data_IF_408230128690
#
_entry.id   IF_408230128690
#
_cell.length_a   1.000
_cell.length_b   1.000
_cell.length_c   1.000
_cell.angle_alpha   90.00
_cell.angle_beta   90.00
_cell.angle_gamma   90.00
#
_symmetry.space_group_name_H-M   'P 1'
#
loop_
_entity.id
_entity.type
_entity.pdbx_description
1 polymer ?
#
# COMPACT_ATOMS: atom_id res chain seq x y z
N UNK A 1 -23.34 -17.06 -63.46
CA UNK A 1 -22.50 -17.91 -62.78
C UNK A 1 -22.20 -16.68 -61.62
N UNK A 2 -23.30 -16.84 -60.56
CA UNK A 2 -23.39 -16.34 -59.58
C UNK A 2 -22.07 -16.07 -58.47
N UNK A 3 -20.91 -15.08 -58.20
CA UNK A 3 -19.70 -15.35 -57.38
C UNK A 3 -20.36 -14.67 -55.17
N UNK A 4 -21.02 -15.45 -55.18
CA UNK A 4 -21.38 -15.37 -53.90
C UNK A 4 -19.67 -14.61 -53.20
N UNK A 5 -19.58 -13.54 -52.53
CA UNK A 5 -19.60 -12.92 -51.87
C UNK A 5 -19.34 -12.99 -50.09
N UNK A 6 -18.33 -14.39 -49.15
CA UNK A 6 -18.51 -14.55 -48.01
C UNK A 6 -17.94 -12.87 -47.21
N UNK A 7 -18.74 -11.97 -46.87
CA UNK A 7 -18.11 -11.37 -45.86
C UNK A 7 -17.74 -11.80 -44.43
N UNK A 8 -16.69 -11.71 -44.30
CA UNK A 8 -16.44 -12.27 -42.75
C UNK A 8 -16.27 -11.41 -41.53
N UNK A 9 -17.04 -11.46 -40.66
CA UNK A 9 -16.89 -10.38 -39.92
C UNK A 9 -15.97 -11.13 -38.50
N UNK A 10 -14.67 -9.92 -39.06
CA UNK A 10 -13.47 -10.07 -38.10
C UNK A 10 -14.07 -9.36 -36.74
N UNK A 11 -14.37 -10.42 -35.36
CA UNK A 11 -14.44 -10.51 -33.88
C UNK A 11 -13.21 -9.81 -33.43
N UNK A 12 -13.44 -8.35 -33.65
CA UNK A 12 -12.15 -8.12 -32.63
C UNK A 12 -12.53 -8.17 -30.94
N UNK A 13 -11.79 -9.11 -30.66
CA UNK A 13 -11.62 -9.31 -28.95
C UNK A 13 -10.73 -8.65 -28.29
N UNK A 14 -11.41 -7.35 -28.14
CA UNK A 14 -10.86 -6.19 -27.03
C UNK A 14 -10.32 -6.63 -25.54
N UNK A 15 -8.84 -6.94 -25.42
CA UNK A 15 -8.57 -6.84 -24.29
C UNK A 15 -8.88 -6.07 -23.35
N UNK A 16 -9.59 -6.74 -22.47
CA UNK A 16 -9.72 -5.17 -21.35
C UNK A 16 -8.42 -4.78 -20.77
N UNK A 17 -8.10 -3.78 -20.79
CA UNK A 17 -6.37 -3.67 -19.90
C UNK A 17 -7.32 -3.06 -18.51
N UNK A 18 -7.11 -4.14 -17.85
CA UNK A 18 -7.46 -3.17 -16.43
C UNK A 18 -6.22 -2.51 -15.82
N UNK A 19 -6.79 -1.42 -15.99
CA UNK A 19 -6.37 0.11 -15.54
C UNK A 19 -5.40 -0.23 -14.25
N UNK A 20 -4.48 -0.35 -14.01
CA UNK A 20 -3.52 -0.11 -12.81
C UNK A 20 -3.77 0.91 -12.02
N UNK A 21 -3.80 0.15 -10.86
CA UNK A 21 -4.07 1.22 -9.60
C UNK A 21 -3.14 2.07 -9.28
N UNK A 22 -3.07 3.65 -9.26
CA UNK A 22 -2.28 4.69 -8.63
C UNK A 22 -2.09 4.50 -7.24
N UNK A 23 -1.04 5.26 -6.87
CA UNK A 23 -0.37 5.41 -5.42
C UNK A 23 1.01 6.98 -5.61
N UNK A 24 0.17 8.11 -4.91
CA UNK A 24 1.21 9.13 -5.10
C UNK A 24 1.50 9.57 -3.37
N UNK A 25 2.60 10.05 -3.24
CA UNK A 25 2.26 11.02 -1.71
C UNK A 25 1.46 12.34 -1.52
N UNK A 26 1.30 12.24 -0.59
CA UNK A 26 0.56 13.78 -0.08
C UNK A 26 1.26 14.49 0.69
N UNK A 27 2.69 14.00 1.12
CA UNK A 27 2.89 15.01 1.82
C UNK A 27 4.42 14.72 0.85
N UNK A 28 4.70 16.28 0.64
CA UNK A 28 6.12 16.21 -0.36
C UNK A 28 7.74 15.72 0.52
N UNK A 29 7.53 15.52 1.96
CA UNK A 29 8.75 15.21 2.59
C UNK A 29 9.09 14.06 2.62
N UNK A 30 7.90 12.73 1.59
CA UNK A 30 8.07 11.28 1.09
C UNK A 30 8.61 11.89 -0.21
N UNK A 31 9.62 10.98 -1.22
CA UNK A 31 10.07 11.72 -2.71
C UNK A 31 10.11 10.12 -2.82
N UNK A 32 10.03 9.12 -2.27
CA UNK A 32 10.80 7.63 -2.49
C UNK A 32 11.83 7.07 -2.92
N UNK A 33 13.06 7.97 -2.34
CA UNK A 33 14.25 8.16 -1.56
C UNK A 33 14.87 8.10 -0.84
N UNK A 34 14.10 8.63 -0.28
CA UNK A 34 15.12 8.87 1.54
C UNK A 34 13.93 8.66 2.48
N UNK A 35 13.62 7.48 3.49
CA UNK A 35 12.51 7.61 4.20
C UNK A 35 12.81 9.15 4.85
N UNK A 36 11.48 9.75 5.80
CA UNK A 36 11.70 11.23 6.69
C UNK A 36 12.21 11.32 7.95
N UNK A 37 13.83 12.08 8.17
CA UNK A 37 14.28 11.29 9.52
C UNK A 37 13.32 11.66 10.67
N UNK A 38 11.64 12.41 10.24
CA UNK A 38 11.09 12.05 11.45
C UNK A 38 9.61 11.02 11.41
N UNK A 39 10.15 9.79 10.17
CA UNK A 39 9.10 8.97 9.79
C UNK A 39 9.98 7.78 10.21
N UNK A 40 10.77 7.81 11.34
CA UNK A 40 10.92 6.40 12.02
C UNK A 40 10.72 5.70 13.13
N UNK A 41 11.39 4.79 13.56
CA UNK A 41 10.93 3.98 14.55
C UNK A 41 11.13 4.60 16.21
N UNK A 42 10.91 4.75 17.18
CA UNK A 42 11.11 5.24 18.51
C UNK A 42 12.16 5.10 18.77
N UNK A 43 13.19 3.64 18.39
CA UNK A 43 15.11 3.86 18.65
C UNK A 43 15.73 5.05 18.14
N UNK A 44 15.01 5.59 17.06
CA UNK A 44 15.80 6.35 16.16
C UNK A 44 15.16 8.57 16.32
N UNK A 45 14.11 8.15 16.60
CA UNK A 45 13.17 9.34 17.06
C UNK A 45 12.13 9.07 18.38
N UNK A 46 12.96 9.56 19.48
CA UNK A 46 11.88 9.64 20.79
C UNK A 46 11.24 10.45 21.13
N UNK A 47 11.06 11.44 20.35
CA UNK A 47 10.58 12.69 20.10
C UNK A 47 8.89 12.13 19.18
N UNK A 48 9.24 11.58 18.29
CA UNK A 48 7.61 11.59 17.55
C UNK A 48 7.84 10.12 17.07
N UNK A 49 7.27 9.08 16.94
CA UNK A 49 7.56 7.80 15.96
C UNK A 49 6.63 8.27 15.28
N UNK A 50 7.65 7.40 14.01
CA UNK A 50 6.58 7.25 13.07
C UNK A 50 5.73 6.79 12.64
N UNK A 51 5.14 7.32 11.27
CA UNK A 51 3.61 6.85 10.84
C UNK A 51 3.93 6.20 9.56
N UNK A 52 2.85 5.76 8.77
CA UNK A 52 2.97 5.49 7.33
C UNK A 52 2.47 6.76 6.73
N UNK A 53 2.93 7.17 5.30
CA UNK A 53 3.08 7.81 4.79
C UNK A 53 1.65 8.68 4.44
N UNK A 54 0.90 9.48 4.18
CA UNK A 54 -0.18 9.78 3.77
C UNK A 54 -0.38 9.87 2.09
N UNK A 55 -1.65 9.07 1.53
CA UNK A 55 -1.29 9.29 0.05
C UNK A 55 -2.66 9.02 -0.40
N UNK A 56 -2.48 9.50 -1.43
CA UNK A 56 -3.87 9.16 -2.96
C UNK A 56 -3.43 8.41 -3.19
N UNK A 57 -4.12 7.38 -3.51
CA UNK A 57 -4.84 6.79 -4.42
C UNK A 57 -6.12 6.69 -5.79
N UNK A 58 -5.51 6.36 -6.66
CA UNK A 58 -6.55 6.71 -7.51
C UNK A 58 -6.85 5.20 -8.47
N UNK A 59 -7.27 5.32 -9.52
CA UNK A 59 -7.70 4.07 -10.53
C UNK A 59 -8.46 2.57 -10.04
N UNK A 60 -8.90 3.35 -8.65
CA UNK A 60 -9.69 2.55 -7.94
C UNK A 60 -10.71 1.80 -8.26
N UNK A 61 -10.69 0.12 -9.07
CA UNK A 61 -11.55 -0.38 -9.57
C UNK A 61 -13.18 -0.06 -9.48
N UNK A 62 -14.08 -0.61 -10.13
CA UNK A 62 -15.45 -1.02 -9.63
C UNK A 62 -15.62 -2.15 -8.93
N UNK A 63 -16.45 -2.17 -7.43
CA UNK A 63 -16.34 -2.81 -6.45
C UNK A 63 -15.57 -3.06 -6.12
N UNK A 64 -14.30 -2.60 -5.56
CA UNK A 64 -13.55 -2.30 -4.42
C UNK A 64 -14.21 -1.79 -3.32
N UNK A 65 -13.89 -2.65 -2.35
CA UNK A 65 -14.37 -2.58 -1.03
C UNK A 65 -13.73 -1.97 0.15
N UNK A 66 -12.42 -2.26 -0.01
CA UNK A 66 -10.98 -1.91 0.76
C UNK A 66 -9.94 -1.96 -0.24
N UNK A 67 -9.16 -1.14 0.66
CA UNK A 67 -7.68 -1.45 0.04
C UNK A 67 -7.08 -2.36 1.56
N UNK A 68 -5.74 -2.87 0.78
CA UNK A 68 -4.66 -3.38 1.69
C UNK A 68 -3.24 -2.94 1.37
N UNK A 69 -2.84 -2.18 2.53
CA UNK A 69 -1.46 -1.87 2.84
C UNK A 69 -0.38 -2.60 3.27
N UNK A 70 0.40 -3.48 2.89
CA UNK A 70 1.58 -4.02 3.14
C UNK A 70 2.51 -3.42 3.36
N UNK A 71 3.44 -3.11 4.58
CA UNK A 71 4.34 -2.42 4.82
C UNK A 71 5.42 -3.66 4.69
N UNK A 72 6.21 -2.80 3.90
CA UNK A 72 7.80 -4.27 3.88
C UNK A 72 9.34 -3.47 4.17
N UNK A 73 10.07 -4.31 4.51
CA UNK A 73 11.81 -3.83 4.22
C UNK A 73 12.05 -5.03 3.32
N UNK A 74 12.58 -4.16 1.91
CA UNK A 74 12.51 -5.47 0.72
C UNK A 74 14.20 -5.86 1.03
N UNK A 75 14.75 -5.03 1.40
CA UNK A 75 16.56 -5.39 2.11
C UNK A 75 16.83 -6.10 3.20
N UNK A 76 15.63 -6.23 4.07
CA UNK A 76 15.63 -7.78 5.12
C UNK A 76 14.37 -8.65 5.06
N UNK A 77 14.32 -9.83 4.83
CA UNK A 77 13.96 -10.58 4.77
C UNK A 77 13.23 -10.83 5.95
N UNK A 78 13.56 -10.50 7.11
CA UNK A 78 12.55 -10.55 8.17
C UNK A 78 11.23 -10.15 8.30
N UNK A 79 11.47 -8.72 7.53
CA UNK A 79 10.31 -7.50 8.05
C UNK A 79 9.97 -7.46 6.55
N UNK A 80 10.37 -8.11 5.13
CA UNK A 80 9.83 -8.15 3.98
C UNK A 80 7.93 -9.02 4.10
N UNK A 81 7.38 -8.65 3.02
CA UNK A 81 5.89 -9.30 2.89
C UNK A 81 5.29 -8.57 4.05
N UNK A 82 5.16 -7.26 4.44
CA UNK A 82 4.18 -7.11 5.98
C UNK A 82 4.68 -7.36 7.45
N UNK A 83 5.91 -7.41 7.12
CA UNK A 83 6.77 -7.11 8.66
C UNK A 83 6.70 -6.26 9.30
N UNK A 84 6.83 -5.05 8.59
CA UNK A 84 6.09 -3.67 8.74
C UNK A 84 4.39 -3.49 9.68
N UNK A 85 3.66 -4.42 9.24
CA UNK A 85 2.33 -4.55 9.52
C UNK A 85 1.97 -4.24 8.22
N UNK A 86 0.18 -5.05 8.69
CA UNK A 86 -0.60 -5.06 7.31
C UNK A 86 -1.54 -4.39 7.44
N UNK A 87 -2.18 -3.16 7.25
CA UNK A 87 -3.09 -2.44 7.48
C UNK A 87 -4.71 -2.80 5.74
N UNK A 88 -5.51 -2.44 6.36
CA UNK A 88 -6.66 -2.39 5.58
C UNK A 88 -7.40 -0.80 5.43
N UNK A 89 -8.10 -0.08 4.34
CA UNK A 89 -8.50 1.12 4.67
C UNK A 89 -9.84 0.19 3.93
N UNK A 90 -11.35 1.07 4.59
CA UNK A 90 -12.71 0.99 3.70
C UNK A 90 -12.63 1.61 2.51
N UNK A 91 -13.27 1.37 1.64
CA UNK A 91 -13.72 1.93 0.45
C UNK A 91 -14.90 2.62 -0.06
N UNK A 92 -15.11 3.71 -0.17
CA UNK A 92 -16.72 4.00 -0.41
C UNK A 92 -17.04 3.43 -2.08
N UNK A 93 -18.44 3.13 -1.56
CA UNK A 93 -18.91 2.39 -3.14
C UNK A 93 -18.72 3.19 -4.07
N UNK A 94 -17.88 2.40 -5.26
CA UNK A 94 -17.70 3.48 -6.75
C UNK A 94 -16.65 4.25 -6.82
N UNK A 95 -16.04 4.31 -5.53
CA UNK A 95 -14.68 5.51 -5.07
C UNK A 95 -13.72 5.38 -6.80
N UNK A 96 -13.55 6.04 -7.21
CA UNK A 96 -12.50 6.14 -7.99
C UNK A 96 -10.90 6.38 -7.68
N UNK A 97 -11.16 7.58 -6.44
CA UNK A 97 -9.49 7.87 -5.80
C UNK A 97 -10.17 8.06 -4.37
N UNK A 98 -9.32 8.40 -3.40
CA UNK A 98 -9.04 8.42 -2.06
C UNK A 98 -8.36 8.47 -1.50
N UNK A 99 -8.36 9.58 -0.44
CA UNK A 99 -7.44 9.89 0.57
C UNK A 99 -7.25 9.40 1.52
N UNK A 100 -5.66 8.48 1.88
CA UNK A 100 -5.55 7.50 3.03
C UNK A 100 -4.66 8.54 3.89
N UNK A 101 -5.24 8.91 4.70
CA UNK A 101 -4.60 9.39 5.83
C UNK A 101 -3.50 8.72 6.52
N UNK A 102 -2.42 9.10 7.33
CA UNK A 102 -1.43 8.68 7.84
C UNK A 102 -1.85 7.93 9.08
N UNK A 103 -1.00 6.75 9.32
CA UNK A 103 -1.37 5.71 10.37
C UNK A 103 0.02 6.20 11.37
N UNK A 104 -0.26 6.42 12.85
CA UNK A 104 0.88 6.13 13.59
C UNK A 104 1.41 4.85 14.19
N UNK A 105 2.94 4.89 13.98
CA UNK A 105 3.41 3.80 14.36
C UNK A 105 3.52 3.13 15.75
N UNK A 106 3.71 1.95 16.52
CA UNK A 106 3.52 1.19 17.55
C UNK A 106 2.80 1.70 18.47
N UNK A 107 1.50 1.61 17.58
CA UNK A 107 0.11 1.77 18.41
C UNK A 107 -0.49 0.95 17.69
N UNK A 108 -1.74 0.60 18.31
CA UNK A 108 -3.09 -0.11 17.51
C UNK A 108 -4.41 1.04 17.79
N UNK A 109 -4.08 1.91 17.90
CA UNK A 109 -5.22 3.23 17.61
C UNK A 109 -4.61 3.86 16.14
N UNK A 110 -5.46 3.75 15.34
CA UNK A 110 -5.81 3.42 13.89
C UNK A 110 -6.90 4.80 13.73
N UNK A 111 -7.06 5.81 12.69
CA UNK A 111 -7.91 6.72 12.19
C UNK A 111 -9.24 5.84 12.04
N UNK A 112 -9.72 6.51 11.86
CA UNK A 112 -11.36 5.70 11.66
C UNK A 112 -11.29 5.41 9.77
N UNK A 113 -12.11 3.95 9.71
CA UNK A 113 -11.85 3.70 8.66
C UNK A 113 -10.87 2.41 8.15
N UNK A 114 -9.83 2.54 9.36
CA UNK A 114 -8.89 1.19 9.08
C UNK A 114 -9.17 0.18 9.95
N UNK A 115 -8.46 -0.85 9.80
CA UNK A 115 -8.61 -2.72 10.67
C UNK A 115 -7.15 -3.03 10.56
N UNK A 116 -6.98 -3.59 11.24
CA UNK A 116 -5.42 -4.11 11.78
C UNK A 116 -5.94 -5.02 10.82
N UNK A 117 -5.22 -5.44 10.20
CA UNK A 117 -5.31 -7.01 9.22
C UNK A 117 -3.94 -8.14 9.85
N UNK A 118 -2.86 -7.42 9.68
CA UNK A 118 -1.33 -8.38 10.90
C UNK A 118 -0.91 -7.25 11.40
N UNK A 119 -0.95 -7.47 12.60
CA UNK A 119 0.13 -6.35 13.13
C UNK A 119 1.55 -6.60 12.92
N UNK A 120 2.39 -5.44 13.07
CA UNK A 120 4.39 -5.85 12.68
C UNK A 120 4.10 -6.60 13.47
N UNK A 121 5.69 -6.91 12.76
CA UNK A 121 6.76 -8.47 13.39
C UNK A 121 7.92 -7.65 14.46
N UNK A 122 7.98 -6.57 14.57
CA UNK A 122 9.03 -5.85 14.96
C UNK A 122 9.17 -6.67 16.58
N UNK A 123 8.24 -7.20 17.22
CA UNK A 123 8.15 -7.38 18.47
C UNK A 123 9.22 -8.96 19.08
N UNK A 124 9.57 -9.54 17.57
CA UNK A 124 10.75 -10.13 18.07
C UNK A 124 12.54 -9.41 18.24
N UNK A 125 12.26 -8.13 17.96
CA UNK A 125 13.32 -7.35 18.14
C UNK A 125 13.04 -6.21 19.13
N UNK A 126 12.45 -6.38 19.96
CA UNK A 126 11.97 -5.60 21.09
C UNK A 126 11.46 -4.27 20.94
N UNK A 127 10.43 -4.24 19.65
CA UNK A 127 10.08 -3.21 19.38
C UNK A 127 8.38 -2.68 20.32
N UNK A 128 8.15 -1.79 20.93
CA UNK A 128 6.32 -1.64 21.14
C UNK A 128 5.75 -2.59 20.02
N UNK A 129 4.26 -3.49 20.39
CA UNK A 129 3.56 -3.79 19.78
C UNK A 129 2.36 -3.04 18.40
N UNK A 130 2.61 -2.75 18.03
CA UNK A 130 1.13 -2.06 17.19
C UNK A 130 0.97 -2.43 15.70
N UNK A 131 0.32 -1.69 15.11
CA UNK A 131 -0.79 -1.90 13.76
C UNK A 131 0.97 -1.66 12.64
N UNK A 132 1.31 -0.62 12.82
CA UNK A 132 2.60 -0.49 12.04
C UNK A 132 4.09 -0.09 12.63
N UNK A 133 4.88 -0.74 12.08
CA UNK A 133 6.37 -0.38 13.01
C UNK A 133 7.29 0.80 11.50
N UNK A 134 7.61 1.64 11.75
CA UNK A 134 8.03 3.08 11.25
C UNK A 134 10.02 2.14 10.81
N UNK A 135 10.06 2.39 9.93
CA UNK A 135 11.60 2.31 9.17
C UNK A 135 12.61 2.33 10.16
N UNK A 136 13.04 1.17 10.57
CA UNK A 136 13.71 0.56 11.88
C UNK A 136 15.21 0.02 12.10
N UNK A 137 16.31 0.39 10.04
CA UNK A 137 17.43 -0.43 10.34
C UNK A 137 18.30 0.47 10.61
N UNK A 138 17.98 1.67 11.29
CA UNK A 138 19.38 2.73 11.63
C UNK A 138 21.08 3.45 10.96
N UNK A 139 19.91 3.78 9.86
CA UNK A 139 20.73 4.40 8.81
C UNK A 139 21.69 3.14 7.95
N UNK A 140 21.03 1.97 7.58
CA UNK A 140 21.88 1.41 7.24
C UNK A 140 21.42 1.05 5.78
N UNK A 141 20.60 1.81 5.20
CA UNK A 141 20.09 1.83 3.78
C UNK A 141 19.36 1.11 3.11
N UNK A 142 18.24 0.42 4.02
CA UNK A 142 17.52 -0.85 3.62
C UNK A 142 16.28 0.19 3.20
N UNK A 143 15.64 -0.76 2.06
CA UNK A 143 14.79 -0.05 1.35
C UNK A 143 13.43 -0.10 1.52
N UNK A 144 12.00 0.26 2.29
CA UNK A 144 11.37 0.38 2.36
C UNK A 144 10.21 0.34 1.49
N UNK A 145 9.13 -0.82 1.54
CA UNK A 145 7.98 -0.13 0.53
C UNK A 145 6.57 -0.90 0.96
N UNK A 146 5.87 0.02 0.31
CA UNK A 146 4.18 -0.16 0.80
C UNK A 146 3.56 -1.08 -0.64
N UNK A 147 3.37 -2.66 -0.81
CA UNK A 147 2.24 -2.90 -1.65
C UNK A 147 0.88 -2.37 -1.44
N UNK A 148 -0.27 -2.02 -2.36
CA UNK A 148 -1.31 -1.39 -2.10
C UNK A 148 -2.37 -2.72 -2.85
N UNK A 149 -3.52 -3.29 -2.11
CA UNK A 149 -4.15 -3.90 -3.29
C UNK A 149 -5.89 -3.72 -2.91
N UNK A 150 -6.31 -3.41 -4.25
CA UNK A 150 -7.96 -3.12 -3.94
C UNK A 150 -8.69 -4.62 -3.95
N UNK A 151 -9.48 -4.95 -2.99
CA UNK A 151 -10.37 -6.28 -3.11
C UNK A 151 -12.06 -5.71 -2.86
N UNK A 152 -12.49 -6.59 -3.36
CA UNK A 152 -14.03 -6.86 -3.18
C UNK A 152 -14.34 -7.34 -2.20
N UNK A 153 -16.09 -7.11 -2.01
CA UNK A 153 -15.79 -7.56 -0.36
C UNK A 153 -16.21 -9.02 -0.60
N UNK A 154 -15.63 -10.02 -1.17
CA UNK A 154 -15.17 -11.69 -1.11
C UNK A 154 -13.58 -11.40 -1.04
N UNK A 155 -12.82 -10.51 -0.39
CA UNK A 155 -11.23 -10.70 -0.54
C UNK A 155 -10.59 -11.08 -1.91
N UNK A 156 -11.61 -10.80 -2.90
CA UNK A 156 -10.79 -10.79 -4.30
C UNK A 156 -9.88 -9.83 -4.88
N UNK A 157 -8.69 -10.37 -5.17
CA UNK A 157 -7.87 -9.26 -5.79
C UNK A 157 -8.77 -8.56 -7.44
N UNK A 158 -8.61 -6.91 -7.23
CA UNK A 158 -9.20 -6.51 -8.53
C UNK A 158 -8.64 -5.85 -9.38
N UNK A 159 -7.27 -4.94 -8.66
CA UNK A 159 -6.01 -4.32 -8.53
C UNK A 159 -4.92 -4.47 -8.15
N UNK A 160 -3.64 -4.37 -8.23
CA UNK A 160 -3.04 -3.71 -7.35
C UNK A 160 -1.44 -2.73 -7.97
N UNK A 161 -1.01 -1.72 -6.91
CA UNK A 161 0.56 -1.15 -7.05
C UNK A 161 1.43 -1.47 -5.75
N UNK A 162 2.63 -0.66 -6.16
CA UNK A 162 3.68 -0.38 -5.39
C UNK A 162 3.87 0.87 -5.21
N UNK A 163 4.34 1.26 -4.21
CA UNK A 163 4.82 2.38 -3.88
C UNK A 163 6.38 2.34 -3.03
N UNK A 164 7.85 3.01 -3.74
CA UNK A 164 8.82 3.16 -2.83
C UNK A 164 8.35 4.40 -1.75
N UNK A 165 8.99 3.92 -0.76
CA UNK A 165 8.56 4.93 0.36
C UNK A 165 10.86 5.91 0.79
N UNK A 166 11.72 4.82 0.78
CA UNK A 166 12.64 5.33 0.05
C UNK A 166 13.74 4.45 1.09
N UNK A 167 14.96 4.98 1.46
CA UNK A 167 15.53 4.16 2.06
C UNK A 167 16.30 4.72 3.53
N UNK A 168 16.19 4.03 4.62
CA UNK A 168 16.70 3.90 5.98
C UNK A 168 18.41 3.52 6.13
#
# INVERSE_FOLDING_TARGET
MLKSIILSTLLVSGSLFASDLKAEFTDAKWDGMTVPKDEVCSNFNESKIGSTPPLKVSNIPSGTAKLVFTYSDKTFTKMDNGGHGIVAYKVAADAKEISVPAQGGETFELVDGFEVVTAHTGTRFKKTPGAYLAPCSGGKGNTYKVGIEALDSANKSLASTELVLGKF
#
